data_IF_789749001567
#
_entry.id   IF_789749001567
#
_cell.length_a   1.000
_cell.length_b   1.000
_cell.length_c   1.000
_cell.angle_alpha   90.00
_cell.angle_beta   90.00
_cell.angle_gamma   90.00
#
_symmetry.space_group_name_H-M   'P 1'
#
loop_
_entity.id
_entity.type
_entity.pdbx_description
1 polymer ?
#
# COMPACT_ATOMS: atom_id res chain seq x y z
N UNK A 1 2.22 -13.08 -13.50
CA UNK A 1 1.73 -12.37 -12.60
C UNK A 1 2.39 -11.26 -12.46
N UNK A 2 0.45 -10.34 -12.40
CA UNK A 2 0.56 -8.87 -11.95
C UNK A 2 0.25 -8.80 -10.62
N UNK A 3 1.07 -7.63 -9.68
CA UNK A 3 0.74 -7.34 -9.09
C UNK A 3 0.64 -5.60 -8.46
N UNK A 4 -0.60 -5.23 -8.62
CA UNK A 4 -0.59 -3.45 -8.65
C UNK A 4 -1.17 -3.55 -6.96
N UNK A 5 -0.85 -2.37 -6.51
CA UNK A 5 -0.90 -1.67 -5.07
C UNK A 5 -1.22 -0.54 -5.26
N UNK A 6 -2.22 0.27 -4.54
CA UNK A 6 -2.38 1.67 -4.52
C UNK A 6 -2.48 1.88 -2.54
N UNK A 7 -1.84 3.17 -2.44
CA UNK A 7 -2.17 3.46 -1.05
C UNK A 7 -2.55 4.80 -0.88
N UNK A 8 -3.70 5.14 -0.41
CA UNK A 8 -4.50 6.68 0.09
C UNK A 8 -4.32 6.66 1.22
N UNK A 9 -3.50 7.66 1.56
CA UNK A 9 -3.21 7.78 3.08
C UNK A 9 -3.90 9.54 3.34
N UNK A 10 -4.26 10.27 4.70
CA UNK A 10 -4.67 11.41 4.89
C UNK A 10 -3.84 11.38 6.85
N UNK A 11 -3.34 12.49 6.73
CA UNK A 11 -2.38 12.69 8.11
C UNK A 11 -2.69 13.79 8.69
N UNK A 12 -2.76 14.38 10.24
CA UNK A 12 -2.93 15.09 10.78
C UNK A 12 -1.13 15.36 11.50
N UNK A 13 -0.87 16.56 11.88
CA UNK A 13 0.25 16.84 12.68
C UNK A 13 0.11 18.09 13.94
N UNK A 14 0.39 17.22 14.93
CA UNK A 14 0.53 17.70 16.19
C UNK A 14 1.46 18.03 16.99
N UNK A 15 1.56 19.18 17.92
CA UNK A 15 2.72 19.39 18.74
C UNK A 15 4.04 19.72 18.05
N UNK A 16 3.80 20.86 17.24
CA UNK A 16 5.33 21.43 16.40
C UNK A 16 5.24 20.74 15.56
N UNK A 17 4.55 19.32 14.63
CA UNK A 17 5.05 18.64 14.18
C UNK A 17 5.82 17.35 14.69
N UNK A 18 5.99 17.42 16.00
CA UNK A 18 6.05 16.29 16.85
C UNK A 18 5.76 14.64 16.44
N UNK A 19 4.59 14.80 16.70
CA UNK A 19 3.63 14.03 16.61
C UNK A 19 2.87 13.93 15.17
N UNK A 20 3.19 13.08 13.68
CA UNK A 20 1.97 12.86 13.30
C UNK A 20 1.19 11.81 13.32
N UNK A 21 0.32 11.50 12.96
CA UNK A 21 -1.21 10.16 12.58
C UNK A 21 -1.78 10.35 11.75
N UNK A 22 -1.64 9.03 10.86
CA UNK A 22 -2.32 9.03 9.45
C UNK A 22 -3.63 7.82 9.78
N UNK A 23 -4.02 8.11 8.63
CA UNK A 23 -5.32 6.47 8.48
C UNK A 23 -5.09 6.76 6.96
N UNK A 24 -5.43 5.75 6.65
CA UNK A 24 -5.79 5.06 4.74
C UNK A 24 -6.12 3.92 5.01
N UNK A 25 -6.39 3.65 3.25
CA UNK A 25 -6.49 2.50 2.42
C UNK A 25 -5.51 2.08 1.87
N UNK A 26 -5.23 0.83 1.74
CA UNK A 26 -4.14 0.15 1.16
C UNK A 26 -5.17 -1.04 -0.04
N UNK A 27 -5.15 -0.49 -1.22
CA UNK A 27 -5.61 -1.53 -2.14
C UNK A 27 -4.48 -2.04 -2.88
N UNK A 28 -5.20 -3.83 -2.95
CA UNK A 28 -4.03 -4.91 -3.15
C UNK A 28 -4.77 -4.75 -4.66
N UNK A 29 -4.50 -5.42 -6.05
CA UNK A 29 -4.64 -6.30 -7.16
C UNK A 29 -3.90 -7.42 -7.42
N UNK A 30 -3.58 -8.08 -7.56
CA UNK A 30 -3.63 -9.61 -7.84
C UNK A 30 -4.19 -10.42 -9.32
N UNK A 31 -3.44 -10.72 -10.26
CA UNK A 31 -3.86 -10.96 -11.61
C UNK A 31 -2.36 -12.56 -11.87
N UNK A 32 -3.19 -13.69 -12.13
CA UNK A 32 -2.85 -14.66 -12.45
C UNK A 32 -3.29 -14.69 -13.55
N UNK A 33 -2.28 -15.12 -14.49
CA UNK A 33 -2.43 -15.31 -15.83
C UNK A 33 -1.70 -16.32 -16.28
N UNK A 34 -2.02 -17.19 -16.72
CA UNK A 34 -1.34 -18.70 -17.71
C UNK A 34 -0.97 -18.26 -18.89
N UNK A 35 0.26 -18.65 -19.06
CA UNK A 35 0.36 -18.56 -20.74
C UNK A 35 0.35 -19.52 -21.58
N UNK A 36 -0.17 -19.28 -22.93
CA UNK A 36 -0.95 -19.75 -23.71
C UNK A 36 0.30 -20.93 -24.02
N UNK A 37 -0.16 -22.43 -23.56
CA UNK A 37 0.33 -23.39 -24.37
C UNK A 37 -0.15 -23.80 -25.46
N UNK A 38 0.66 -22.92 -26.86
CA UNK A 38 0.51 -23.01 -28.19
C UNK A 38 0.84 -21.90 -28.99
N UNK A 39 1.57 -21.78 -30.08
CA UNK A 39 1.81 -20.76 -30.93
C UNK A 39 0.67 -19.87 -31.32
N UNK A 40 -0.53 -19.21 -31.08
CA UNK A 40 -1.16 -18.31 -31.64
C UNK A 40 -2.51 -18.15 -30.15
N UNK A 41 -1.67 -18.77 -29.05
CA UNK A 41 -2.83 -18.08 -27.57
C UNK A 41 -2.26 -17.14 -26.85
N UNK A 42 -3.72 -16.31 -26.83
CA UNK A 42 -3.79 -15.05 -25.76
C UNK A 42 -3.46 -15.66 -24.66
N UNK A 43 -2.90 -15.15 -23.79
CA UNK A 43 -2.09 -15.46 -22.00
C UNK A 43 -4.22 -14.87 -21.44
N UNK A 44 -4.49 -16.17 -20.79
CA UNK A 44 -6.14 -16.05 -20.28
C UNK A 44 -5.50 -15.93 -18.57
N UNK A 45 -6.34 -14.67 -18.23
CA UNK A 45 -6.61 -14.38 -16.51
C UNK A 45 -7.47 -14.93 -16.01
N UNK A 46 -6.53 -16.31 -15.79
CA UNK A 46 -7.50 -17.41 -14.58
C UNK A 46 -7.94 -16.50 -13.27
N UNK A 47 -7.21 -15.85 -12.59
CA UNK A 47 -7.57 -15.52 -11.43
C UNK A 47 -7.61 -14.17 -11.16
N UNK A 48 -8.35 -13.01 -10.76
CA UNK A 48 -8.12 -11.43 -10.36
C UNK A 48 -8.41 -11.42 -8.55
N UNK A 49 -7.63 -11.03 -8.08
CA UNK A 49 -8.14 -11.10 -6.60
C UNK A 49 -7.68 -8.88 -6.31
N UNK A 50 -9.00 -8.93 -5.82
CA UNK A 50 -8.90 -7.53 -4.96
C UNK A 50 -9.36 -7.50 -3.83
N UNK A 51 -8.09 -6.50 -2.71
CA UNK A 51 -8.19 -6.39 -1.45
C UNK A 51 -8.17 -4.98 -1.21
N UNK A 52 -8.89 -4.50 0.07
CA UNK A 52 -8.96 -3.52 0.03
C UNK A 52 -8.69 -3.59 1.88
N UNK A 53 -7.38 -2.73 2.51
CA UNK A 53 -7.72 -3.13 3.74
C UNK A 53 -7.54 -1.40 4.32
N UNK A 54 -7.66 -1.62 6.02
CA UNK A 54 -7.49 0.08 6.37
C UNK A 54 -6.10 -0.25 6.84
N UNK A 55 -5.80 1.07 6.86
CA UNK A 55 -4.16 1.40 7.42
C UNK A 55 -4.18 2.77 8.53
N UNK A 56 -3.84 2.56 9.48
CA UNK A 56 -3.56 3.71 10.49
C UNK A 56 -1.59 3.54 10.79
N UNK A 57 -1.34 5.05 11.31
CA UNK A 57 -0.02 4.96 11.15
C UNK A 57 0.09 5.98 11.91
N UNK A 58 1.16 6.24 12.86
CA UNK A 58 2.30 7.06 13.51
C UNK A 58 3.39 7.95 13.53
N UNK A 59 3.51 8.64 13.49
CA UNK A 59 5.20 8.89 13.44
C UNK A 59 5.83 10.28 14.91
N UNK A 60 6.79 9.50 15.66
CA UNK A 60 6.78 10.52 16.73
C UNK A 60 8.51 11.23 16.25
N UNK A 61 8.80 12.30 16.36
CA UNK A 61 9.95 13.17 16.23
C UNK A 61 9.80 14.03 16.71
N UNK A 62 10.95 13.84 17.67
CA UNK A 62 11.55 15.38 18.91
C UNK A 62 12.07 16.41 17.96
N UNK A 63 11.83 17.67 18.20
CA UNK A 63 12.48 18.66 18.05
C UNK A 63 14.13 18.90 17.82
N UNK A 64 14.25 18.23 19.09
CA UNK A 64 16.11 18.62 19.27
C UNK A 64 16.98 16.78 19.12
N UNK A 65 16.12 16.50 18.08
CA UNK A 65 16.42 14.95 18.09
C UNK A 65 16.49 14.16 16.77
N UNK A 66 17.68 13.47 16.13
CA UNK A 66 17.23 13.07 14.67
C UNK A 66 16.84 11.65 14.58
N UNK A 67 16.49 11.35 15.60
CA UNK A 67 15.85 10.11 15.50
C UNK A 67 14.09 10.38 15.56
N UNK A 68 13.48 9.26 14.42
CA UNK A 68 12.13 9.05 14.41
C UNK A 68 11.40 7.73 14.60
N UNK A 69 10.83 7.55 15.22
CA UNK A 69 10.07 6.38 15.30
C UNK A 69 8.49 6.38 14.85
N UNK A 70 8.35 5.29 13.96
CA UNK A 70 6.69 4.80 13.30
C UNK A 70 6.62 3.56 13.44
N UNK A 71 5.17 3.54 13.48
CA UNK A 71 4.61 2.31 13.55
C UNK A 71 3.18 2.59 12.59
#
# INVERSE_FOLDING_TARGET
MTVGRLHATAGYSLLDNQLQVAAGLRGVTTVISLPGTGAGLIPSNVLTMVGIAPQVGALLQPEYSPWRLGA
#
